data_IF_927275074133
#
_entry.id   IF_927275074133
#
_cell.length_a   1.000
_cell.length_b   1.000
_cell.length_c   1.000
_cell.angle_alpha   90.00
_cell.angle_beta   90.00
_cell.angle_gamma   90.00
#
_symmetry.space_group_name_H-M   'P 1'
#
loop_
_entity.id
_entity.type
_entity.pdbx_description
1 polymer ?
#
# COMPACT_ATOMS: atom_id res chain seq x y z
N UNK A 1 -15.20 -5.63 6.87
CA UNK A 1 -14.39 -7.06 7.44
C UNK A 1 -13.13 -6.59 7.61
N UNK A 2 -12.54 -6.97 8.70
CA UNK A 2 -11.86 -6.92 8.64
C UNK A 2 -10.96 -8.19 8.38
N UNK A 3 -9.67 -8.11 7.07
CA UNK A 3 -9.10 -8.96 6.69
C UNK A 3 -8.52 -9.37 7.46
N UNK A 4 -7.73 -10.82 8.20
CA UNK A 4 -6.90 -10.69 9.12
C UNK A 4 -6.07 -11.78 8.13
N UNK A 5 -4.68 -11.22 8.10
CA UNK A 5 -3.55 -12.08 8.23
C UNK A 5 -3.38 -13.32 8.98
N UNK A 6 -3.58 -14.67 8.13
CA UNK A 6 -2.93 -16.15 9.05
C UNK A 6 -1.81 -15.87 9.52
N UNK A 7 -1.21 -16.52 10.41
CA UNK A 7 0.14 -16.16 11.18
C UNK A 7 0.89 -16.47 9.92
N UNK A 8 0.76 -17.34 9.22
CA UNK A 8 1.74 -17.31 8.50
C UNK A 8 1.81 -16.34 7.11
N UNK A 9 0.94 -15.77 6.74
CA UNK A 9 1.00 -14.98 5.93
C UNK A 9 1.65 -13.61 6.72
N UNK A 10 1.41 -13.84 7.85
CA UNK A 10 1.92 -12.19 8.78
C UNK A 10 3.22 -12.52 9.18
N UNK A 11 3.91 -13.16 9.10
CA UNK A 11 5.30 -13.79 9.16
C UNK A 11 6.04 -13.46 8.26
N UNK A 12 5.27 -13.68 7.27
CA UNK A 12 6.18 -13.39 5.53
C UNK A 12 6.08 -12.23 5.34
N UNK A 13 5.23 -11.15 5.76
CA UNK A 13 4.82 -10.01 5.82
C UNK A 13 6.08 -9.50 6.15
N UNK A 14 6.37 -9.77 7.63
CA UNK A 14 7.62 -8.95 8.65
C UNK A 14 8.29 -9.38 8.21
N UNK A 15 8.99 -10.27 7.65
CA UNK A 15 9.94 -10.93 7.35
C UNK A 15 10.83 -10.08 5.72
N UNK A 16 9.45 -10.36 5.29
CA UNK A 16 9.97 -9.37 3.41
C UNK A 16 9.89 -8.00 4.03
N UNK A 17 9.47 -7.35 4.91
CA UNK A 17 9.46 -6.14 5.13
C UNK A 17 10.26 -5.85 6.59
N UNK A 18 11.39 -6.24 6.92
CA UNK A 18 12.33 -5.99 7.95
C UNK A 18 12.93 -4.40 7.66
N UNK A 19 13.78 -4.73 6.65
CA UNK A 19 14.60 -3.96 6.62
C UNK A 19 14.65 -2.66 5.60
N UNK A 20 13.21 -2.29 5.15
CA UNK A 20 12.56 -1.17 4.66
C UNK A 20 11.59 -0.35 5.43
N UNK A 21 11.40 1.15 5.15
CA UNK A 21 10.77 2.08 5.84
C UNK A 21 9.35 2.08 5.07
N UNK A 22 9.09 1.98 3.62
CA UNK A 22 8.38 2.28 3.14
C UNK A 22 8.34 1.19 1.71
N UNK A 23 6.82 0.51 1.34
CA UNK A 23 6.64 0.58 0.00
C UNK A 23 6.02 1.25 -0.78
N UNK A 24 6.88 1.56 -2.23
CA UNK A 24 6.77 2.20 -3.67
C UNK A 24 6.35 1.30 -4.40
N UNK A 25 4.92 1.55 -4.89
CA UNK A 25 4.03 0.17 -5.45
C UNK A 25 3.17 1.08 -6.83
N UNK A 26 3.38 0.19 -7.60
CA UNK A 26 1.74 1.20 -8.73
C UNK A 26 0.88 0.92 -8.58
N UNK A 27 -0.64 1.46 -8.11
CA UNK A 27 -2.10 0.95 -7.54
C UNK A 27 -2.17 -0.40 -8.13
N UNK A 28 -2.15 -0.83 -9.50
CA UNK A 28 -2.34 -1.98 -9.98
C UNK A 28 -0.97 -2.52 -10.65
N UNK A 29 -0.41 -3.88 -10.47
CA UNK A 29 0.33 -4.45 -11.48
C UNK A 29 -0.71 -5.46 -12.28
N UNK A 30 -0.59 -4.66 -14.23
CA UNK A 30 -1.68 -5.46 -15.00
C UNK A 30 -2.83 -5.56 -14.05
N UNK A 31 -3.67 -6.82 -14.16
CA UNK A 31 -4.92 -7.14 -13.69
C UNK A 31 -4.83 -7.47 -12.52
N UNK A 32 -4.27 -7.11 -11.28
CA UNK A 32 -3.78 -7.11 -10.10
C UNK A 32 -4.12 -5.66 -9.34
N UNK A 33 -4.92 -5.68 -8.61
CA UNK A 33 -4.92 -5.07 -7.86
C UNK A 33 -3.76 -5.12 -6.35
N UNK A 34 -3.09 -3.59 -6.53
CA UNK A 34 -1.58 -3.70 -5.59
C UNK A 34 -2.14 -2.99 -4.27
N UNK A 35 -3.07 -2.22 -4.60
CA UNK A 35 -3.18 -1.07 -3.67
C UNK A 35 -4.84 -1.09 -2.99
N UNK A 36 -4.79 -1.74 -1.94
CA UNK A 36 -6.32 -2.35 -2.04
C UNK A 36 -6.29 -2.10 0.09
N UNK A 37 -7.02 -2.10 0.67
CA UNK A 37 -7.91 -1.93 1.91
C UNK A 37 -6.78 -2.99 2.32
N UNK A 38 -6.99 -4.00 2.27
CA UNK A 38 -6.15 -5.14 2.82
C UNK A 38 -4.49 -5.12 3.13
N UNK A 39 -4.07 -4.63 1.71
CA UNK A 39 -2.53 -4.45 1.16
C UNK A 39 -2.09 -3.17 2.10
N UNK A 40 -3.04 -2.23 2.21
CA UNK A 40 -2.57 -0.72 3.26
C UNK A 40 -2.73 -1.39 4.88
N UNK A 41 -3.51 -2.22 5.04
CA UNK A 41 -3.54 -2.42 6.34
C UNK A 41 -2.61 -3.65 6.82
N UNK A 42 -2.34 -4.65 5.76
CA UNK A 42 -1.05 -5.29 6.50
C UNK A 42 0.26 -4.70 6.23
N UNK A 43 0.45 -3.41 5.34
CA UNK A 43 1.84 -2.40 5.58
C UNK A 43 1.56 -1.86 6.83
N UNK A 44 0.56 -1.45 7.39
CA UNK A 44 0.62 -0.79 8.53
C UNK A 44 0.84 -1.40 9.82
N UNK A 45 0.65 -2.89 9.71
CA UNK A 45 0.42 -3.71 10.79
C UNK A 45 2.07 -4.24 10.75
N UNK A 46 2.58 -3.46 9.86
CA UNK A 46 4.09 -4.02 10.31
C UNK A 46 5.02 -2.43 10.91
N UNK A 47 4.47 -1.84 10.80
CA UNK A 47 5.10 -0.65 11.08
C UNK A 47 5.19 0.40 9.70
N UNK A 48 5.08 -0.69 8.37
CA UNK A 48 5.36 -0.10 7.56
C UNK A 48 4.72 0.90 6.36
N UNK A 49 5.02 1.96 5.88
CA UNK A 49 4.42 2.76 5.30
C UNK A 49 4.21 2.48 3.64
N UNK A 50 3.25 2.94 3.00
CA UNK A 50 2.44 2.43 1.72
C UNK A 50 2.37 3.76 0.98
N UNK A 51 3.42 4.06 -0.21
CA UNK A 51 3.28 5.28 -1.08
C UNK A 51 2.93 4.44 -2.94
N UNK A 52 1.85 5.17 -3.43
CA UNK A 52 1.68 5.25 -4.89
C UNK A 52 2.72 5.74 -5.75
N UNK A 53 2.70 5.74 -6.72
CA UNK A 53 3.54 6.10 -7.65
C UNK A 53 2.53 5.40 -9.57
N UNK A 54 2.65 6.21 -10.65
CA UNK A 54 2.55 7.75 -10.46
C UNK A 54 1.23 7.88 -10.29
N UNK A 55 0.33 8.73 -9.74
CA UNK A 55 -0.87 8.99 -9.81
C UNK A 55 -0.97 10.36 -10.35
N UNK A 56 -1.74 10.66 -11.17
CA UNK A 56 -1.69 11.92 -11.55
C UNK A 56 -3.11 12.67 -12.16
N UNK A 57 -4.33 11.83 -11.38
CA UNK A 57 -5.30 12.31 -11.50
C UNK A 57 -6.10 12.66 -9.86
N UNK A 58 -6.49 13.84 -9.97
CA UNK A 58 -7.02 13.83 -8.61
C UNK A 58 -7.81 13.84 -7.73
N UNK A 59 -8.62 12.56 -8.45
CA UNK A 59 -9.69 12.15 -7.70
C UNK A 59 -9.26 10.95 -7.54
N UNK A 60 -8.45 10.16 -8.08
CA UNK A 60 -7.60 9.04 -7.82
C UNK A 60 -6.90 9.36 -6.39
N UNK A 61 -5.99 10.42 -6.47
CA UNK A 61 -5.32 10.84 -5.51
C UNK A 61 -6.34 11.36 -4.05
N UNK A 62 -7.08 11.66 -4.29
CA UNK A 62 -7.92 11.76 -3.21
C UNK A 62 -8.73 10.37 -2.85
N UNK A 63 -9.32 9.54 -3.44
CA UNK A 63 -9.67 8.09 -3.28
C UNK A 63 -8.37 7.45 -2.25
N UNK A 64 -7.19 7.25 -2.87
CA UNK A 64 -6.12 6.89 -2.37
C UNK A 64 -5.99 6.91 -0.76
N UNK A 65 -5.92 8.16 -0.60
CA UNK A 65 -5.71 9.02 0.81
C UNK A 65 -6.18 8.51 1.42
N UNK A 66 -7.95 9.10 1.37
CA UNK A 66 -9.20 8.19 1.97
C UNK A 66 -8.93 6.58 2.29
N UNK A 67 -8.21 5.83 1.21
CA UNK A 67 -7.95 4.07 1.47
C UNK A 67 -7.13 4.24 2.74
N UNK A 68 -5.98 5.50 2.83
CA UNK A 68 -5.31 5.27 4.05
C UNK A 68 -3.66 4.56 3.30
N UNK A 69 -3.78 5.09 2.43
CA UNK A 69 -1.83 4.88 1.37
C UNK A 69 -1.38 6.77 2.35
N UNK A 70 -0.07 6.21 2.47
CA UNK A 70 1.13 7.29 3.31
C UNK A 70 1.60 8.31 2.03
N UNK A 71 1.83 7.87 1.43
CA UNK A 71 1.96 8.66 -0.11
C UNK A 71 1.76 9.15 -1.46
N UNK A 72 1.82 9.80 -1.98
CA UNK A 72 1.83 9.97 -3.57
C UNK A 72 2.41 10.40 -4.22
N UNK A 73 3.14 9.60 -5.32
CA UNK A 73 4.27 10.37 -6.13
C UNK A 73 4.06 10.68 -7.66
N UNK A 74 4.02 12.21 -7.75
CA UNK A 74 3.21 12.46 -9.11
C UNK A 74 4.25 13.57 -9.73
N UNK A 75 3.87 13.02 -11.00
CA UNK A 75 4.56 14.25 -12.31
C UNK A 75 4.23 15.21 -12.50
N UNK A 76 3.24 15.84 -11.80
CA UNK A 76 2.94 16.79 -11.48
C UNK A 76 3.70 18.14 -10.98
N UNK A 77 4.02 19.24 -11.34
CA UNK A 77 5.13 20.11 -11.01
C UNK A 77 4.47 21.30 -10.30
#
# INVERSE_FOLDING_TARGET
>A
TAFRLGAGSQWLTDHALRDVDCLQVPERAGLVPVVTADTVAAAHQVGRQLHVWTVNDAQAMHRLLDLGVDGIITDRA
#
